data_IF_429554473574
#
_entry.id   IF_429554473574
#
_cell.length_a   1.000
_cell.length_b   1.000
_cell.length_c   1.000
_cell.angle_alpha   90.00
_cell.angle_beta   90.00
_cell.angle_gamma   90.00
#
_symmetry.space_group_name_H-M   'P 1'
#
loop_
_entity.id
_entity.type
_entity.pdbx_description
1 polymer ?
#
# COMPACT_ATOMS: atom_id res chain seq x y z
N UNK A 1 -19.98 2.82 10.31
CA UNK A 1 -19.04 4.17 10.31
C UNK A 1 -17.70 4.30 11.05
N UNK A 2 -16.82 3.54 11.01
CA UNK A 2 -15.63 3.74 11.99
C UNK A 2 -14.94 5.56 11.62
N UNK A 3 -15.00 5.76 12.57
CA UNK A 3 -13.97 7.37 12.48
C UNK A 3 -12.92 7.18 11.62
N UNK A 4 -12.49 7.34 10.63
CA UNK A 4 -11.30 7.36 10.14
C UNK A 4 -10.37 7.74 11.36
N UNK A 5 -10.60 8.10 12.31
CA UNK A 5 -9.52 8.06 13.09
C UNK A 5 -8.52 7.53 14.62
N UNK A 6 -9.43 6.61 14.33
CA UNK A 6 -9.49 5.16 14.88
C UNK A 6 -8.50 4.05 14.42
N UNK A 7 -8.16 3.90 12.81
CA UNK A 7 -7.47 3.27 12.50
C UNK A 7 -5.85 3.30 12.77
N UNK A 8 -5.63 2.05 13.04
CA UNK A 8 -4.21 1.85 13.33
C UNK A 8 -3.43 3.09 12.20
N UNK A 9 -2.39 3.77 12.64
CA UNK A 9 -1.73 4.38 11.59
C UNK A 9 -1.43 3.24 10.40
N UNK A 10 -0.51 1.93 10.66
CA UNK A 10 -0.29 1.20 9.49
C UNK A 10 -1.41 0.80 8.56
N UNK A 11 -2.58 0.81 9.35
CA UNK A 11 -3.71 0.73 8.42
C UNK A 11 -4.03 2.01 7.37
N UNK A 12 -4.25 3.01 7.69
CA UNK A 12 -3.86 4.07 6.77
C UNK A 12 -2.86 4.30 5.81
N UNK A 13 -1.73 3.57 6.04
CA UNK A 13 -0.65 3.80 4.96
C UNK A 13 -0.68 2.88 4.62
N UNK A 14 -1.25 1.83 4.44
CA UNK A 14 -1.65 1.08 3.20
C UNK A 14 -2.72 0.87 2.75
N UNK A 15 -3.35 2.19 2.87
CA UNK A 15 -5.16 1.99 2.71
C UNK A 15 -4.77 2.03 0.44
N UNK A 16 -5.43 1.13 0.09
CA UNK A 16 -5.25 0.95 -1.42
C UNK A 16 -6.90 1.22 -1.97
N UNK A 17 -7.31 2.10 -3.15
CA UNK A 17 -8.48 1.87 -3.17
C UNK A 17 -8.36 1.67 -4.93
N UNK A 18 -9.20 1.22 -5.78
CA UNK A 18 -9.37 0.74 -7.23
C UNK A 18 -9.36 2.25 -7.90
N UNK A 19 -8.49 2.51 -8.94
CA UNK A 19 -8.85 3.66 -9.42
C UNK A 19 -10.06 3.44 -10.59
N UNK A 20 -10.22 2.54 -10.50
CA UNK A 20 -11.59 2.48 -11.62
C UNK A 20 -12.35 1.11 -10.71
N UNK A 21 -13.51 1.48 -10.52
CA UNK A 21 -14.65 0.66 -9.39
C UNK A 21 -14.91 -0.49 -9.89
N UNK A 22 -14.52 -1.84 -9.02
CA UNK A 22 -14.77 -3.22 -9.03
C UNK A 22 -13.38 -3.62 -9.88
N UNK A 23 -12.36 -3.41 -10.71
CA UNK A 23 -11.48 -3.32 -11.08
C UNK A 23 -9.77 -3.09 -10.41
N UNK A 24 -9.58 -3.85 -9.61
CA UNK A 24 -8.23 -3.83 -8.49
C UNK A 24 -7.10 -3.84 -9.71
N UNK A 25 -7.30 -4.13 -10.62
CA UNK A 25 -5.84 -3.66 -11.92
C UNK A 25 -4.87 -2.49 -11.87
N UNK A 26 -5.64 -1.54 -11.51
CA UNK A 26 -4.79 -0.30 -10.58
C UNK A 26 -4.94 0.00 -9.46
N UNK A 27 -4.17 0.23 -8.29
CA UNK A 27 -4.65 0.34 -7.19
C UNK A 27 -4.02 1.64 -6.84
N UNK A 28 -4.46 2.74 -5.91
CA UNK A 28 -4.09 3.90 -5.75
C UNK A 28 -3.87 3.89 -4.30
N UNK A 29 -2.47 4.83 -3.88
CA UNK A 29 -2.21 4.83 -2.49
C UNK A 29 -1.94 6.30 -2.41
N UNK A 30 -1.40 6.73 -0.85
CA UNK A 30 -0.66 7.61 -0.76
C UNK A 30 0.17 7.12 0.67
N UNK A 31 1.52 8.19 0.34
CA UNK A 31 2.52 7.97 1.28
C UNK A 31 2.30 8.99 2.42
N UNK A 32 2.21 8.29 3.71
CA UNK A 32 2.03 8.87 4.99
C UNK A 32 3.13 9.79 5.88
N UNK A 33 2.83 10.52 6.21
CA UNK A 33 4.12 11.32 7.06
C UNK A 33 4.51 10.19 8.59
N UNK A 34 3.95 9.63 8.63
CA UNK A 34 4.05 8.83 10.40
C UNK A 34 5.00 7.59 9.49
N UNK A 35 4.97 7.24 7.97
CA UNK A 35 6.09 6.50 7.33
C UNK A 35 7.24 6.93 6.63
N UNK A 36 7.97 8.51 7.02
CA UNK A 36 8.30 8.99 6.02
C UNK A 36 9.98 8.75 6.36
N UNK A 37 10.92 8.14 6.36
CA UNK A 37 11.83 8.47 6.43
C UNK A 37 12.97 9.19 5.78
N UNK A 38 13.85 9.40 4.92
CA UNK A 38 14.64 10.07 4.90
C UNK A 38 14.44 10.39 3.14
N UNK A 39 14.60 9.99 2.40
CA UNK A 39 14.10 9.95 0.96
C UNK A 39 13.05 9.35 0.43
N UNK A 40 12.25 8.93 1.07
CA UNK A 40 10.99 8.42 0.73
C UNK A 40 10.18 7.70 1.82
N UNK A 41 9.32 6.95 1.80
CA UNK A 41 9.01 6.44 2.90
C UNK A 41 9.27 5.09 3.44
N UNK A 42 9.41 4.71 4.81
CA UNK A 42 9.97 3.22 5.29
C UNK A 42 9.88 1.82 4.41
N UNK A 43 10.87 1.31 3.85
CA UNK A 43 10.90 0.40 3.59
C UNK A 43 9.87 -0.61 3.48
N UNK A 44 9.60 -1.01 5.26
CA UNK A 44 8.64 -2.07 5.21
C UNK A 44 7.28 -1.16 5.23
N UNK A 45 6.97 -0.06 4.89
CA UNK A 45 5.10 0.00 4.74
C UNK A 45 5.68 0.18 2.91
N UNK A 46 6.23 0.56 2.22
CA UNK A 46 6.20 0.32 0.86
C UNK A 46 6.03 -1.63 0.90
N UNK A 47 6.71 -2.12 1.89
CA UNK A 47 6.64 -3.45 0.70
C UNK A 47 5.05 -3.87 1.66
N UNK A 48 4.63 -3.93 3.36
CA UNK A 48 3.39 -3.93 3.38
C UNK A 48 2.12 -3.50 2.74
N UNK A 49 2.04 -2.23 2.21
CA UNK A 49 1.54 -1.79 0.73
C UNK A 49 1.30 -2.60 -0.62
N UNK A 50 2.53 -3.35 -1.03
CA UNK A 50 2.78 -4.29 -2.37
C UNK A 50 2.12 -5.32 -1.90
N UNK A 51 2.47 -5.53 -0.86
CA UNK A 51 1.46 -7.19 -0.16
C UNK A 51 -0.09 -7.07 -0.24
N UNK A 52 -0.24 -5.97 0.49
CA UNK A 52 -1.92 -5.15 0.33
C UNK A 52 -2.58 -5.67 -1.10
N UNK A 53 -1.69 -5.22 -1.62
CA UNK A 53 -1.90 -4.61 -3.25
C UNK A 53 -2.27 -6.27 -4.19
N UNK A 54 -1.54 -7.27 -3.28
CA UNK A 54 -1.35 -8.97 -3.78
C UNK A 54 -2.78 -9.33 -3.01
N UNK A 55 -3.03 -8.88 -1.91
CA UNK A 55 -4.06 -9.81 -1.06
C UNK A 55 -5.82 -9.00 -1.73
N UNK A 56 -5.78 -7.91 -2.50
CA UNK A 56 -6.59 -7.97 -2.67
C UNK A 56 -7.15 -7.79 -4.34
N UNK A 57 -6.35 -8.60 -4.80
CA UNK A 57 -7.10 -9.40 -6.44
C UNK A 57 -7.55 -10.45 -5.73
N UNK A 58 -8.60 -10.55 -6.76
CA UNK A 58 -10.06 -11.93 -7.04
C UNK A 58 -9.35 -12.94 -6.66
N UNK A 59 -7.87 -13.35 -7.65
CA UNK A 59 -7.56 -14.88 -7.31
C UNK A 59 -6.47 -14.88 -6.78
N UNK A 60 -5.76 -13.83 -5.79
CA UNK A 60 -5.48 -14.86 -4.33
C UNK A 60 -5.55 -15.82 -4.07
N UNK A 61 -4.50 -16.78 -3.77
CA UNK A 61 -4.80 -18.24 -3.05
C UNK A 61 -4.12 -18.85 -1.92
N UNK A 62 -4.90 -18.80 -1.01
CA UNK A 62 -4.46 -18.98 0.90
C UNK A 62 -3.64 -18.31 1.32
N UNK A 63 -2.26 -17.67 1.96
CA UNK A 63 -2.05 -16.99 2.53
C UNK A 63 0.05 -16.71 1.88
N UNK A 64 -0.27 -15.35 2.01
CA UNK A 64 1.73 -15.17 1.60
C UNK A 64 2.53 -16.19 2.50
N UNK A 65 3.69 -16.43 1.84
CA UNK A 65 4.84 -17.25 2.23
C UNK A 65 5.96 -17.00 2.20
N UNK A 66 6.10 -16.07 0.89
CA UNK A 66 7.34 -15.17 0.84
C UNK A 66 7.16 -13.55 0.16
N UNK A 67 7.75 -12.93 0.66
CA UNK A 67 7.92 -11.32 -0.07
C UNK A 67 9.20 -11.24 -0.30
N UNK A 68 9.71 -11.02 -1.81
CA UNK A 68 10.73 -9.65 -2.53
C UNK A 68 10.36 -8.60 -2.72
N UNK A 69 10.72 -7.51 -2.23
CA UNK A 69 10.63 -6.34 -2.88
C UNK A 69 12.09 -5.64 -3.51
N UNK A 70 12.22 -5.39 -4.97
CA UNK A 70 13.05 -4.54 -5.12
C UNK A 70 12.69 -3.02 -5.07
N UNK A 71 13.86 -2.26 -4.46
CA UNK A 71 13.61 -0.78 -4.11
C UNK A 71 14.48 0.04 -5.62
N UNK A 72 13.57 0.40 -6.66
CA UNK A 72 14.40 0.80 -7.80
C UNK A 72 14.83 2.34 -7.74
N UNK A 73 14.17 2.81 -7.33
CA UNK A 73 14.37 4.37 -6.93
C UNK A 73 13.32 4.99 -5.67
N UNK A 74 13.79 6.49 -5.13
CA UNK A 74 12.46 6.86 -4.23
C UNK A 74 11.34 6.98 -4.36
N UNK A 75 10.06 6.86 -3.46
CA UNK A 75 8.85 7.69 -3.92
C UNK A 75 8.43 8.91 -2.94
N UNK A 76 7.42 9.51 -3.72
CA UNK A 76 7.37 11.09 -3.36
C UNK A 76 6.54 11.20 -2.41
N UNK A 77 6.34 12.27 -1.52
CA UNK A 77 5.38 12.73 -0.70
C UNK A 77 4.00 12.70 -1.91
N UNK A 78 2.70 11.85 -1.33
CA UNK A 78 1.55 12.34 -2.00
C UNK A 78 1.29 10.90 -2.61
N UNK A 79 -0.18 10.80 -3.54
CA UNK A 79 -0.54 9.90 -4.21
C UNK A 79 0.46 8.90 -4.87
N UNK A 80 0.28 7.68 -5.11
CA UNK A 80 1.02 6.85 -6.17
C UNK A 80 0.23 5.67 -6.88
N UNK A 81 0.64 5.30 -8.06
CA UNK A 81 -0.90 3.83 -8.27
C UNK A 81 0.36 2.76 -8.55
N UNK A 82 0.09 1.08 -7.77
CA UNK A 82 0.28 0.41 -8.27
C UNK A 82 -0.58 -0.56 -9.55
N UNK A 83 0.19 -1.04 -10.31
CA UNK A 83 -0.59 -1.95 -11.43
C UNK A 83 0.17 -3.13 -11.99
#
# INVERSE_FOLDING_TARGET
MTDSDDLHRLDKAIALTPVTEGDPSVLRGETTPEYWNMVGPFGGSTAATLLRAVLMQPDVHGEPVSLTVNYAGPLGEGEFEIA
#
